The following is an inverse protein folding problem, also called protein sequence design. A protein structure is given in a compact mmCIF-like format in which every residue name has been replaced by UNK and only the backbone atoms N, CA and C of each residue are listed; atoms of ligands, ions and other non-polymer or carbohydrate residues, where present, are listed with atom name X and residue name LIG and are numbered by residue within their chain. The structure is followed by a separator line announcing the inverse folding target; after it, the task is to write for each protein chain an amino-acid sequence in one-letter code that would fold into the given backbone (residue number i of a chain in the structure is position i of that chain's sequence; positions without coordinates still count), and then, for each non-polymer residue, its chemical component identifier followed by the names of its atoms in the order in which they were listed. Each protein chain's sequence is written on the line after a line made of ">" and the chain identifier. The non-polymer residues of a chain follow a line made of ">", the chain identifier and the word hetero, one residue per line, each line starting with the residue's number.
data_IF_499272121967
#
_entry.id   IF_499272121967
#
_cell.length_a   1.000
_cell.length_b   1.000
_cell.length_c   1.000
_cell.angle_alpha   90.00
_cell.angle_beta   90.00
_cell.angle_gamma   90.00
#
_symmetry.space_group_name_H-M   'P 1'
#
loop_
_entity.id
_entity.type
_entity.pdbx_description
1 polymer ?
#
# COMPACT_ATOMS: atom_id res chain seq x y z
N UNK A 1 -5.05 -20.80 -2.23
CA UNK A 1 -5.93 -20.03 -3.23
C UNK A 1 -4.52 -18.54 -3.78
N UNK A 2 -3.89 -18.63 -3.13
CA UNK A 2 -3.31 -17.24 -2.91
C UNK A 2 -1.98 -17.58 -3.89
N UNK A 3 -0.99 -18.71 -3.12
CA UNK A 3 -0.32 -19.11 -2.93
C UNK A 3 -0.03 -20.10 -5.08
N UNK A 4 -1.14 -20.37 -5.06
CA UNK A 4 -1.43 -21.41 -6.66
C UNK A 4 -1.53 -20.10 -7.53
N UNK A 5 -2.36 -18.86 -7.12
CA UNK A 5 -2.43 -18.10 -8.02
C UNK A 5 -1.46 -16.96 -8.16
N UNK A 6 -0.73 -16.84 -7.46
CA UNK A 6 0.85 -16.17 -7.71
C UNK A 6 2.49 -16.91 -7.96
N UNK A 7 1.63 -18.38 -7.39
CA UNK A 7 2.99 -19.26 -8.39
C UNK A 7 4.06 -19.44 -7.19
N UNK A 8 3.55 -18.61 -6.40
CA UNK A 8 4.88 -18.60 -5.00
C UNK A 8 4.48 -19.13 -3.42
N UNK A 9 5.38 -19.85 -2.59
CA UNK A 9 4.88 -19.88 -1.57
C UNK A 9 4.60 -18.81 -0.83
N UNK A 10 3.42 -18.61 -0.03
CA UNK A 10 3.16 -17.48 1.03
C UNK A 10 3.64 -18.06 2.50
N UNK A 11 4.68 -16.93 3.31
CA UNK A 11 5.10 -17.61 4.57
C UNK A 11 3.73 -17.56 5.56
N UNK A 12 3.77 -18.84 6.26
CA UNK A 12 2.68 -19.34 6.86
C UNK A 12 2.70 -18.33 8.79
N UNK A 13 3.62 -18.00 9.03
CA UNK A 13 3.99 -17.36 10.30
C UNK A 13 3.43 -15.77 10.29
N UNK A 14 2.66 -15.36 11.12
CA UNK A 14 2.34 -14.37 10.98
C UNK A 14 3.39 -13.13 11.15
N UNK A 15 3.25 -11.92 10.00
CA UNK A 15 3.70 -10.48 10.53
C UNK A 15 3.79 -10.16 11.69
N UNK A 16 4.93 -9.03 11.48
CA UNK A 16 5.02 -8.22 12.81
C UNK A 16 3.66 -6.77 13.17
N UNK A 17 3.29 -6.70 13.45
CA UNK A 17 2.22 -4.60 13.70
C UNK A 17 3.32 -4.07 14.07
N UNK A 18 2.87 -2.59 13.87
CA UNK A 18 3.84 -1.72 14.05
C UNK A 18 4.57 -1.30 15.31
N UNK A 19 3.91 -1.69 16.12
CA UNK A 19 5.23 -1.70 17.31
C UNK A 19 6.26 -2.75 17.56
N UNK A 20 6.22 -3.87 17.34
CA UNK A 20 6.75 -4.69 16.69
C UNK A 20 7.62 -4.61 15.48
N UNK A 21 7.15 -4.39 14.66
CA UNK A 21 8.33 -3.59 13.48
C UNK A 21 9.40 -2.56 13.96
N UNK A 22 8.81 -1.53 15.00
CA UNK A 22 9.69 0.02 15.18
C UNK A 22 10.79 -1.23 16.55
N UNK A 23 9.77 -1.59 17.51
CA UNK A 23 10.85 -2.74 18.06
C UNK A 23 11.83 -3.59 17.28
N UNK A 24 11.66 -4.47 16.43
CA UNK A 24 12.55 -5.22 15.89
C UNK A 24 13.64 -4.41 14.79
N UNK A 25 13.21 -3.00 14.38
CA UNK A 25 14.24 -1.93 13.92
C UNK A 25 15.52 -1.90 14.98
N UNK A 26 14.46 -1.49 16.51
CA UNK A 26 15.80 -1.07 17.43
C UNK A 26 16.74 -2.35 17.59
N UNK A 27 16.48 -3.33 17.28
CA UNK A 27 16.72 -4.74 17.91
C UNK A 27 17.73 -5.30 16.49
N UNK A 28 17.83 -4.74 15.65
CA UNK A 28 18.33 -5.12 14.32
C UNK A 28 17.99 -5.74 13.68
N UNK A 29 16.44 -6.45 14.24
CA UNK A 29 15.99 -7.97 13.08
C UNK A 29 15.42 -7.04 11.93
N UNK A 30 14.92 -6.20 11.76
CA UNK A 30 14.70 -5.36 10.52
C UNK A 30 15.67 -4.26 10.25
N UNK A 31 16.31 -4.67 9.27
CA UNK A 31 17.27 -3.85 8.47
C UNK A 31 16.63 -2.68 7.57
N UNK A 32 15.68 -2.87 7.30
CA UNK A 32 15.02 -2.23 6.03
C UNK A 32 13.35 -1.94 6.14
N UNK A 33 13.47 -0.88 6.59
CA UNK A 33 11.91 -0.34 6.67
C UNK A 33 11.24 0.15 5.05
N UNK A 34 9.90 -0.08 5.16
CA UNK A 34 9.20 0.77 3.69
C UNK A 34 7.89 1.14 4.41
N UNK A 35 7.85 2.72 4.43
CA UNK A 35 6.72 3.14 5.28
C UNK A 35 6.30 3.53 4.21
N UNK A 36 4.58 3.32 3.03
CA UNK A 36 3.58 4.14 2.63
C UNK A 36 2.50 4.82 2.96
N UNK A 37 2.57 5.69 2.77
CA UNK A 37 1.51 6.75 3.26
C UNK A 37 1.35 6.78 4.29
N UNK A 38 1.94 6.71 5.54
CA UNK A 38 2.06 6.28 6.79
C UNK A 38 3.13 7.85 7.35
N UNK A 39 2.60 7.99 8.63
CA UNK A 39 3.09 9.31 9.44
C UNK A 39 3.37 8.35 11.09
N UNK A 40 4.10 7.13 11.34
CA UNK A 40 3.90 7.08 13.11
C UNK A 40 4.65 7.79 13.77
N UNK A 41 5.87 8.93 13.20
CA UNK A 41 6.38 9.61 14.16
C UNK A 41 5.16 10.69 14.58
N UNK A 42 4.06 10.69 13.60
CA UNK A 42 2.86 11.13 14.04
C UNK A 42 1.86 10.72 14.78
N UNK A 43 1.55 9.73 14.26
CA UNK A 43 0.44 9.06 14.61
C UNK A 43 0.83 7.39 15.50
N UNK A 44 1.56 7.31 16.03
CA UNK A 44 1.97 6.47 16.90
C UNK A 44 1.65 7.28 18.13
N UNK A 45 1.12 5.84 19.42
CA UNK A 45 1.14 6.80 20.66
C UNK A 45 2.09 6.72 21.27
N UNK A 46 2.93 6.42 21.13
CA UNK A 46 4.64 6.66 21.28
C UNK A 46 5.55 7.10 20.13
N UNK A 47 5.74 8.34 19.73
CA UNK A 47 6.38 9.13 18.71
C UNK A 47 7.25 8.69 19.07
N UNK A 48 8.42 8.60 20.56
CA UNK A 48 9.76 8.14 20.94
C UNK A 48 10.21 7.24 20.21
N UNK A 49 9.11 6.28 19.85
CA UNK A 49 9.54 4.97 19.90
C UNK A 49 9.80 5.19 18.18
N UNK A 50 8.83 5.49 17.76
CA UNK A 50 8.99 5.23 15.81
C UNK A 50 10.49 6.45 15.75
N UNK A 51 10.65 7.14 16.27
CA UNK A 51 11.27 8.33 15.36
C UNK A 51 12.66 7.52 16.22
N UNK A 52 13.27 6.38 17.50
CA UNK A 52 14.48 6.05 17.65
C UNK A 52 14.57 4.43 16.91
N UNK A 53 13.19 4.05 16.22
CA UNK A 53 13.37 2.69 15.27
C UNK A 53 13.93 3.47 14.56
N UNK A 54 13.06 4.34 13.71
CA UNK A 54 13.73 5.05 12.07
C UNK A 54 15.16 5.58 11.58
N UNK A 55 15.78 6.08 13.60
CA UNK A 55 17.07 6.36 13.13
C UNK A 55 17.84 4.99 13.53
N UNK A 56 17.36 4.13 14.16
CA UNK A 56 18.06 2.68 14.33
C UNK A 56 18.14 1.82 12.83
N UNK A 57 17.46 1.73 11.96
CA UNK A 57 16.77 0.81 10.81
C UNK A 57 17.97 1.80 9.87
N UNK A 58 18.70 0.58 9.12
CA UNK A 58 19.89 0.55 8.43
C UNK A 58 19.51 0.76 7.15
N UNK A 59 18.08 0.88 6.50
CA UNK A 59 17.91 1.83 5.10
C UNK A 59 16.26 2.11 5.23
N UNK A 60 15.58 3.03 5.36
CA UNK A 60 14.16 3.37 5.71
C UNK A 60 13.91 4.26 4.04
N UNK A 61 12.93 3.43 3.45
CA UNK A 61 12.51 4.10 2.08
C UNK A 61 10.91 4.78 2.78
N UNK A 62 10.66 5.91 2.53
CA UNK A 62 9.44 6.96 2.45
C UNK A 62 8.77 7.04 1.12
N UNK A 63 7.47 6.28 1.24
CA UNK A 63 6.69 6.81 0.32
C UNK A 63 5.03 7.49 0.24
N UNK A 64 5.37 8.99 0.03
CA UNK A 64 4.86 9.69 0.61
C UNK A 64 3.71 11.30 -0.22
N UNK A 65 2.90 11.53 -0.39
CA UNK A 65 2.64 12.73 -1.05
C UNK A 65 3.04 13.90 -0.85
N UNK A 66 3.61 14.18 -0.01
CA UNK A 66 4.79 15.28 0.83
C UNK A 66 5.31 14.97 1.82
N UNK A 67 6.39 16.42 2.70
CA UNK A 67 7.08 15.93 3.49
C UNK A 67 6.37 15.68 5.20
N UNK A 68 6.44 14.56 5.62
CA UNK A 68 5.95 14.46 6.68
C UNK A 68 6.73 14.36 7.95
N UNK A 69 6.77 14.18 9.08
CA UNK A 69 7.68 13.95 9.96
C UNK A 69 8.60 12.56 10.23
N UNK A 70 8.09 11.25 9.31
CA UNK A 70 8.45 10.33 9.01
C UNK A 70 9.42 10.21 8.29
N UNK A 71 8.87 11.07 6.99
CA UNK A 71 9.69 11.46 5.85
C UNK A 71 11.42 12.12 6.11
N UNK A 72 11.14 12.97 7.17
CA UNK A 72 12.68 13.47 7.39
C UNK A 72 13.70 12.46 8.13
N UNK A 73 13.46 10.96 8.05
CA UNK A 73 14.19 10.31 8.60
C UNK A 73 14.62 9.19 6.97
N UNK A 74 14.03 9.14 6.22
CA UNK A 74 14.14 8.50 4.95
C UNK A 74 15.53 8.61 4.03
N UNK A 75 16.20 7.56 4.41
CA UNK A 75 17.16 7.54 2.96
C UNK A 75 16.48 7.74 1.62
N UNK A 76 15.49 7.11 1.24
CA UNK A 76 15.12 7.16 0.25
C UNK A 76 13.46 7.58 -0.06
N UNK A 77 13.57 8.78 -0.62
CA UNK A 77 12.21 9.34 -0.65
C UNK A 77 11.62 8.92 -1.69
N UNK A 78 10.34 8.67 -2.31
CA UNK A 78 9.68 8.03 -3.42
C UNK A 78 7.97 8.87 -3.26
N UNK A 79 8.23 10.25 -4.59
CA UNK A 79 7.26 10.81 -4.63
C UNK A 79 6.19 9.95 -4.95
N UNK A 80 4.54 9.73 -3.74
CA UNK A 80 3.80 9.53 -4.57
C UNK A 80 2.73 10.34 -4.79
N UNK A 81 1.34 9.78 -5.83
CA UNK A 81 0.69 10.84 -6.60
C UNK A 81 -1.07 10.78 -4.93
N UNK A 82 -1.50 12.09 -4.66
CA UNK A 82 -2.44 12.41 -3.53
C UNK A 82 -3.52 11.21 -4.68
N UNK A 83 -4.76 11.20 -4.21
CA UNK A 83 -5.92 10.28 -4.83
C UNK A 83 -6.77 11.03 -6.23
N UNK A 84 -6.47 12.49 -5.95
CA UNK A 84 -6.97 13.22 -6.86
C UNK A 84 -6.29 13.14 -8.79
N UNK A 85 -4.65 12.48 -8.36
CA UNK A 85 -3.80 12.25 -9.54
C UNK A 85 -3.91 11.40 -10.06
N UNK A 86 -4.52 10.41 -9.67
CA UNK A 86 -4.84 9.02 -10.22
C UNK A 86 -6.28 8.20 -10.16
N UNK A 87 -6.86 7.06 -10.51
CA UNK A 87 -8.09 6.55 -10.09
C UNK A 87 -8.10 5.48 -9.47
N UNK A 88 -9.01 5.05 -8.76
CA UNK A 88 -8.88 3.64 -7.85
C UNK A 88 -9.91 3.82 -7.52
N UNK A 89 -10.14 3.15 -6.11
CA UNK A 89 -11.52 2.94 -4.83
C UNK A 89 -11.15 2.65 -3.79
N UNK A 90 -11.44 3.56 -2.87
CA UNK A 90 -12.30 3.42 -1.83
C UNK A 90 -12.98 2.58 -1.21
N UNK A 91 -12.69 1.87 -0.08
CA UNK A 91 -13.81 1.00 0.64
C UNK A 91 -14.20 1.83 2.10
N UNK A 92 -15.64 2.37 2.23
CA UNK A 92 -15.91 3.13 3.42
C UNK A 92 -15.81 2.14 4.82
N UNK A 93 -16.87 3.21 5.65
CA UNK A 93 -17.11 2.14 6.92
C UNK A 93 -18.23 1.57 6.77
N UNK A 94 -19.03 1.68 5.74
CA UNK A 94 -20.26 0.88 6.00
C UNK A 94 -19.80 -0.53 4.58
N UNK A 95 -18.75 -0.13 4.15
CA UNK A 95 -18.21 -1.89 3.77
C UNK A 95 -18.41 -1.70 1.55
N UNK A 96 -18.85 -0.25 1.59
CA UNK A 96 -19.00 0.45 -0.01
C UNK A 96 -17.59 0.63 -0.59
N UNK A 97 -17.92 -0.26 -1.81
CA UNK A 97 -16.29 0.25 -2.54
C UNK A 97 -16.95 0.90 -3.82
N UNK A 98 -16.33 2.38 -3.22
CA UNK A 98 -16.69 3.36 -4.56
C UNK A 98 -15.06 3.56 -5.57
N UNK A 99 -15.45 4.04 -6.80
CA UNK A 99 -14.56 4.30 -7.71
C UNK A 99 -14.37 6.18 -7.84
N UNK A 100 -13.17 6.04 -7.14
CA UNK A 100 -12.86 7.58 -7.62
C UNK A 100 -12.17 7.61 -8.92
N UNK A 101 -12.22 9.27 -9.80
CA UNK A 101 -11.46 9.05 -11.14
C UNK A 101 -10.32 10.14 -10.73
N UNK A 102 -9.47 9.84 -12.00
CA UNK A 102 -8.32 11.28 -11.35
C UNK A 102 -8.99 12.73 -12.05
N UNK A 103 -8.65 13.48 -11.34
CA UNK A 103 -9.17 14.90 -11.70
C UNK A 103 -8.05 15.66 -12.36
N UNK A 104 -6.93 15.49 -11.84
CA UNK A 104 -5.33 15.76 -12.56
C UNK A 104 -4.42 14.63 -12.79
N UNK A 105 -3.24 15.11 -13.97
CA UNK A 105 -2.75 14.32 -14.39
C UNK A 105 -1.54 14.56 -12.97
N UNK A 106 -0.51 13.17 -13.08
CA UNK A 106 0.43 13.03 -11.77
C UNK A 106 1.47 14.45 -11.54
N UNK A 107 1.80 14.81 -10.81
CA UNK A 107 3.18 15.62 -11.16
C UNK A 107 4.45 15.27 -10.59
N UNK A 108 4.91 16.33 -11.69
CA UNK A 108 6.60 15.87 -11.20
C UNK A 108 6.47 14.55 -11.45
N UNK A 109 7.70 13.52 -10.62
CA UNK A 109 7.92 12.49 -10.93
C UNK A 109 6.98 11.48 -9.73
N UNK A 110 5.86 12.34 -9.30
CA UNK A 110 4.90 11.52 -8.54
C UNK A 110 4.62 10.60 -9.32
N UNK A 111 4.14 9.20 -8.76
CA UNK A 111 3.88 7.75 -9.29
C UNK A 111 2.03 7.41 -8.40
N UNK A 112 1.28 6.99 -8.38
CA UNK A 112 0.43 6.27 -7.62
C UNK A 112 1.29 5.41 -7.03
N UNK A 113 0.94 4.80 -5.64
CA UNK A 113 1.48 4.26 -5.12
C UNK A 113 1.43 2.56 -5.46
N UNK A 114 0.17 1.93 -6.45
CA UNK A 114 0.53 0.86 -6.97
C UNK A 114 1.67 0.45 -7.74
N UNK A 115 2.06 1.77 -8.68
CA UNK A 115 2.29 1.62 -9.62
C UNK A 115 3.88 1.88 -9.31
N UNK A 116 4.60 2.29 -7.86
CA UNK A 116 5.87 1.99 -7.55
C UNK A 116 6.39 0.95 -7.37
N UNK A 117 5.31 -0.08 -6.86
CA UNK A 117 5.06 -1.24 -6.58
C UNK A 117 5.55 -2.40 -7.41
N UNK A 118 4.62 -2.14 -8.12
CA UNK A 118 4.93 -2.80 -9.56
C UNK A 118 6.22 -3.00 -10.71
N UNK A 119 6.57 -1.43 -10.34
CA UNK A 119 7.84 -0.81 -11.24
C UNK A 119 9.06 -1.33 -9.73
N UNK A 120 8.71 -1.69 -8.67
CA UNK A 120 10.01 -2.23 -7.84
C UNK A 120 9.79 -4.07 -8.17
N UNK A 121 8.73 -4.56 -8.35
CA UNK A 121 8.27 -5.50 -8.68
C UNK A 121 9.47 -6.07 -10.40
N UNK A 122 9.01 -4.90 -11.03
CA UNK A 122 9.13 -5.38 -12.41
C UNK A 122 11.14 -5.61 -12.29
N UNK A 123 11.80 -4.75 -11.46
CA UNK A 123 13.19 -4.84 -11.53
C UNK A 123 13.47 -5.91 -10.52
N UNK A 124 12.79 -6.68 -10.00
CA UNK A 124 13.26 -7.88 -9.30
C UNK A 124 12.55 -9.35 -9.95
N UNK A 125 11.54 -9.37 -10.42
CA UNK A 125 10.87 -10.51 -11.31
C UNK A 125 11.13 -10.64 -12.75
N UNK A 126 11.36 -9.56 -13.56
CA UNK A 126 11.45 -9.10 -15.26
C UNK A 126 9.59 -9.83 -15.49
N UNK A 127 9.11 -9.51 -14.51
CA UNK A 127 7.24 -10.33 -15.04
C UNK A 127 6.85 -8.98 -14.85
N UNK A 128 5.60 -9.24 -16.05
CA UNK A 128 4.69 -8.20 -16.38
C UNK A 128 3.80 -7.96 -15.45
N UNK A 129 3.87 -6.89 -14.09
CA UNK A 129 2.83 -6.71 -13.14
C UNK A 129 1.54 -5.97 -13.81
N UNK A 130 0.02 -6.50 -13.29
CA UNK A 130 -1.22 -5.37 -13.64
C UNK A 130 -1.14 -4.34 -13.73
N UNK A 131 -1.44 -3.66 -14.77
CA UNK A 131 -0.89 -2.23 -15.64
C UNK A 131 -1.92 -1.26 -15.19
N UNK A 132 -3.02 -1.40 -14.59
CA UNK A 132 -4.27 -0.55 -13.66
C UNK A 132 -4.87 -1.13 -12.61
N UNK A 133 -5.51 0.13 -11.79
CA UNK A 133 -6.03 -0.34 -10.91
C UNK A 133 -7.55 -1.05 -11.09
N UNK A 134 -8.35 -1.52 -12.53
CA UNK A 134 -9.36 -1.90 -12.41
C UNK A 134 -8.37 -3.88 -12.76
N UNK A 135 -7.49 -4.25 -13.59
CA UNK A 135 -6.82 -5.21 -13.42
C UNK A 135 -6.48 -5.76 -11.96
N UNK A 136 -5.98 -4.84 -11.13
CA UNK A 136 -5.77 -5.22 -9.64
C UNK A 136 -7.08 -5.76 -8.98
N UNK A 137 -7.96 -4.52 -9.18
CA UNK A 137 -9.57 -5.10 -8.13
C UNK A 137 -9.80 -6.23 -8.84
N UNK A 138 -9.60 -6.56 -10.52
CA UNK A 138 -10.52 -7.95 -11.14
C UNK A 138 -9.88 -8.86 -10.37
N UNK A 139 -8.56 -9.30 -9.95
CA UNK A 139 -7.65 -10.10 -9.28
C UNK A 139 -8.14 -10.18 -7.74
N UNK A 140 -8.04 -9.08 -7.34
CA UNK A 140 -8.77 -8.56 -5.84
C UNK A 140 -10.07 -10.03 -5.54
N UNK A 141 -10.94 -9.26 -6.47
CA UNK A 141 -12.60 -9.94 -6.70
C UNK A 141 -12.46 -11.45 -7.11
N UNK A 142 -11.69 -12.42 -7.92
CA UNK A 142 -11.11 -13.33 -8.19
C UNK A 142 -10.84 -14.24 -7.05
N UNK A 143 -9.47 -13.46 -5.88
CA UNK A 143 -8.90 -14.45 -4.63
C UNK A 143 -9.73 -14.05 -3.45
N UNK A 144 -10.59 -12.81 -3.23
CA UNK A 144 -11.29 -12.67 -2.23
C UNK A 144 -13.15 -12.27 -2.35
N UNK A 145 -13.57 -13.05 -1.82
CA UNK A 145 -15.04 -13.59 -2.49
C UNK A 145 -16.09 -12.21 -1.92
N UNK A 146 -15.69 -11.79 -1.32
CA UNK A 146 -16.30 -10.26 -0.20
C UNK A 146 -15.85 -9.31 -1.51
N UNK A 147 -14.80 -9.24 -2.25
CA UNK A 147 -14.92 -7.96 -3.37
C UNK A 147 -15.34 -8.97 -4.73
N UNK A 148 -16.02 -10.41 -4.55
CA UNK A 148 -16.36 -10.77 -6.44
C UNK A 148 -17.68 -9.71 -6.82
N UNK A 149 -18.47 -8.72 -6.13
CA UNK A 149 -19.24 -7.68 -6.77
C UNK A 149 -18.64 -6.65 -7.36
N UNK A 150 -17.53 -6.96 -7.10
CA UNK A 150 -16.65 -5.23 -7.56
C UNK A 150 -15.68 -4.93 -8.67
N UNK A 151 -16.53 -4.64 -9.53
CA UNK A 151 -15.88 -4.83 -10.95
C UNK A 151 -15.88 -3.30 -11.01
N UNK A 152 -14.62 -3.14 -12.43
CA UNK A 152 -14.65 -1.46 -12.57
C UNK A 152 -15.80 -0.93 -13.57
N UNK A 153 -16.52 -1.54 -14.11
CA UNK A 153 -17.54 -1.96 -15.20
C UNK A 153 -18.49 -1.31 -14.93
N UNK A 154 -18.64 -2.27 -13.21
CA UNK A 154 -20.15 -2.06 -12.70
C UNK A 154 -20.41 -1.36 -11.81
N UNK A 155 -19.10 -0.51 -10.74
CA UNK A 155 -18.77 0.05 -9.58
C UNK A 155 -20.07 1.21 -10.27
N UNK A 156 -19.90 1.91 -10.85
CA UNK A 156 -20.49 3.10 -11.22
C UNK A 156 -20.54 4.29 -10.33
N UNK A 157 -21.98 5.18 -10.09
CA UNK A 157 -21.66 6.79 -9.03
C UNK A 157 -22.14 5.92 -7.82
N UNK A 158 -23.05 5.16 -7.36
CA UNK A 158 -23.28 4.60 -6.14
C UNK A 158 -22.08 3.69 -5.54
N UNK A 159 -21.57 2.69 -6.21
CA UNK A 159 -20.52 2.17 -5.50
C UNK A 159 -21.17 0.65 -5.06
N UNK A 160 -20.06 -0.56 -5.30
CA UNK A 160 -20.60 -1.41 -4.44
C UNK A 160 -20.76 -1.97 -3.20
N UNK A 161 -21.39 -2.74 -1.87
CA UNK A 161 -21.53 -2.88 -0.79
C UNK A 161 -21.23 -4.43 -1.19
N UNK A 162 -19.60 -4.43 -0.22
CA UNK A 162 -18.69 -5.85 0.27
C UNK A 162 -20.16 -6.96 -0.21
N UNK A 163 -19.31 -7.92 -0.18
CA UNK A 163 -20.64 -9.18 -0.23
C UNK A 163 -20.79 -9.64 1.45
N UNK A 164 -21.49 -9.95 1.77
CA UNK A 164 -21.47 -11.23 3.48
C UNK A 164 -20.54 -12.39 3.06
N UNK A 165 -19.40 -12.13 3.18
CA UNK A 165 -18.41 -13.36 3.09
C UNK A 165 -17.75 -13.48 4.67
N UNK A 166 -18.67 -14.42 5.16
CA UNK A 166 -18.61 -15.24 6.72
C UNK A 166 -17.96 -16.40 5.83
#
# INVERSE_FOLDING_TARGET
>A
RFEKAWRTPIPSAAGLATDGILQACLQGEVQMLYVAGADPVREHYEPSLAERALRACEFVIVQEVRMTETARYADLLLPACPFTEYEGTFTNWERRVQRFWQAHPPQGEAKPDWQVFAELWLRTQRQTPPFNAGEVMREIAALVPAFAPCRYDTLGEYGARLGNAL
#
